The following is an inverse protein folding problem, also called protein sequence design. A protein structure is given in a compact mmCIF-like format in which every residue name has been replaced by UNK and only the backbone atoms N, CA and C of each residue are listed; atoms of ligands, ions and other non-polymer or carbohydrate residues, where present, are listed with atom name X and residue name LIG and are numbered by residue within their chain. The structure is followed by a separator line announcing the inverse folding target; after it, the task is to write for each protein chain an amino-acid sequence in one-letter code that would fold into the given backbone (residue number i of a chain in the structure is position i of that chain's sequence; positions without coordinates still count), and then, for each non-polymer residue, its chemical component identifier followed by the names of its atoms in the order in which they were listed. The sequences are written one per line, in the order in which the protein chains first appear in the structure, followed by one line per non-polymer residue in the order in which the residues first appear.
data_IF_053074287276
#
_entry.id   IF_053074287276
#
_cell.length_a   1.000
_cell.length_b   1.000
_cell.length_c   1.000
_cell.angle_alpha   90.00
_cell.angle_beta   90.00
_cell.angle_gamma   90.00
#
_symmetry.space_group_name_H-M   'P 1'
#
loop_
_entity.id
_entity.type
_entity.pdbx_description
1 polymer ?
#
# COMPACT_ATOMS: atom_id res chain seq x y z
N UNK A 1 8.32 -0.79 4.68
CA UNK A 1 7.12 -1.76 4.31
C UNK A 1 7.53 -2.72 3.57
N UNK A 2 7.15 -4.16 3.24
CA UNK A 2 7.04 -5.54 2.22
C UNK A 2 5.66 -5.57 2.12
N UNK A 3 5.86 -6.43 0.29
CA UNK A 3 4.81 -6.97 -0.42
C UNK A 3 5.21 -8.36 -0.69
N UNK A 4 4.01 -8.95 -0.60
CA UNK A 4 3.87 -10.03 -0.49
C UNK A 4 3.03 -10.34 -1.85
N UNK A 5 2.83 -11.44 -2.84
CA UNK A 5 1.69 -12.04 -3.49
C UNK A 5 0.91 -13.20 -2.78
N UNK A 6 0.00 -12.61 -2.97
CA UNK A 6 -1.07 -14.09 -2.19
C UNK A 6 -2.04 -14.00 -3.47
N UNK A 7 -1.83 -15.21 -4.31
CA UNK A 7 -2.82 -15.26 -5.11
C UNK A 7 -3.48 -14.33 -5.78
N UNK A 8 -4.57 -13.80 -6.20
CA UNK A 8 -4.80 -12.75 -7.14
C UNK A 8 -5.09 -11.43 -6.22
N UNK A 9 -4.39 -11.12 -4.87
CA UNK A 9 -3.91 -10.23 -4.42
C UNK A 9 -2.57 -10.06 -3.93
N UNK A 10 -2.28 -8.51 -3.85
CA UNK A 10 -0.89 -8.27 -3.36
C UNK A 10 -1.03 -7.49 -2.02
N UNK A 11 -0.24 -8.68 -0.85
CA UNK A 11 -0.62 -7.90 0.21
C UNK A 11 0.31 -6.94 0.29
N UNK A 12 -0.06 -5.66 0.98
CA UNK A 12 0.74 -4.75 2.10
C UNK A 12 0.82 -4.26 2.90
N UNK A 13 1.94 -4.64 3.50
CA UNK A 13 2.71 -4.52 5.17
C UNK A 13 3.30 -3.86 5.34
N UNK A 14 3.01 -3.36 6.99
CA UNK A 14 3.88 -2.17 7.73
C UNK A 14 4.12 -2.25 8.68
N UNK A 15 4.56 -1.87 9.63
CA UNK A 15 5.05 -1.79 11.23
C UNK A 15 3.80 -1.16 11.95
N UNK A 16 2.84 -1.81 12.69
CA UNK A 16 1.91 -1.15 13.76
C UNK A 16 2.19 0.05 14.85
N UNK A 17 3.41 0.11 14.92
CA UNK A 17 4.16 1.39 15.28
C UNK A 17 4.45 2.66 14.77
N UNK A 18 4.04 2.42 13.24
CA UNK A 18 4.16 3.87 12.38
C UNK A 18 2.49 4.21 11.90
N UNK A 19 2.59 5.00 13.53
CA UNK A 19 1.12 5.67 13.27
C UNK A 19 1.35 6.97 12.57
N UNK A 20 -0.06 7.81 11.89
CA UNK A 20 -0.09 8.60 10.98
C UNK A 20 0.59 8.63 9.65
N UNK A 21 0.78 7.30 9.52
CA UNK A 21 1.14 6.81 7.90
C UNK A 21 0.39 6.33 7.52
N UNK A 22 -0.36 6.57 5.81
CA UNK A 22 -1.40 6.13 5.39
C UNK A 22 -0.43 5.49 3.81
N UNK A 23 -0.98 4.78 3.16
CA UNK A 23 -1.16 4.01 2.13
C UNK A 23 -1.34 4.82 0.84
N UNK A 24 -0.39 5.05 0.07
CA UNK A 24 -0.61 5.72 -1.48
C UNK A 24 -0.06 5.38 -2.46
N UNK A 25 -0.90 5.25 -3.29
CA UNK A 25 -0.62 4.28 -4.58
C UNK A 25 0.00 5.55 -6.25
N UNK A 26 0.70 4.83 -7.26
CA UNK A 26 0.39 5.65 -8.29
C UNK A 26 0.89 5.08 -9.22
N UNK A 27 0.55 4.98 -10.65
CA UNK A 27 0.52 4.21 -11.91
C UNK A 27 1.79 4.32 -12.13
N UNK A 28 2.29 5.68 -12.77
CA UNK A 28 3.69 5.96 -13.19
C UNK A 28 4.54 6.70 -12.32
N UNK A 29 6.25 6.80 -12.05
CA UNK A 29 7.18 7.29 -11.45
C UNK A 29 7.18 8.82 -12.71
N UNK A 30 6.90 9.24 -13.31
CA UNK A 30 6.87 10.20 -14.34
C UNK A 30 6.37 11.37 -13.82
N UNK A 31 6.46 12.53 -14.24
CA UNK A 31 6.15 14.09 -13.69
C UNK A 31 4.83 14.17 -14.50
N UNK A 32 3.87 14.52 -13.06
CA UNK A 32 2.55 14.94 -13.58
C UNK A 32 1.45 13.49 -12.95
N UNK A 33 2.14 12.68 -12.79
CA UNK A 33 1.17 11.11 -12.02
C UNK A 33 1.34 11.34 -10.67
N UNK A 34 -0.12 12.06 -9.90
CA UNK A 34 -0.04 12.59 -8.50
C UNK A 34 0.03 10.98 -7.47
N UNK A 35 0.52 11.19 -6.52
CA UNK A 35 0.05 10.08 -5.23
C UNK A 35 -1.34 9.79 -4.91
N UNK A 36 -2.18 9.10 -4.91
CA UNK A 36 -3.34 8.77 -4.51
C UNK A 36 -3.51 8.02 -3.28
N UNK A 37 -4.11 8.20 -2.47
CA UNK A 37 -4.91 7.76 -1.17
C UNK A 37 -5.31 6.15 -1.68
N UNK A 38 -4.65 4.94 -0.79
CA UNK A 38 -5.16 4.03 -0.92
C UNK A 38 -6.25 3.85 0.69
N UNK A 39 -7.75 4.18 0.04
CA UNK A 39 -8.66 3.93 0.62
C UNK A 39 -9.37 2.14 1.32
N UNK A 40 -8.86 1.23 0.85
CA UNK A 40 -9.24 -0.11 1.06
C UNK A 40 -9.17 0.11 2.90
N UNK A 41 -9.49 -0.99 3.77
CA UNK A 41 -9.55 -1.30 4.40
C UNK A 41 -8.18 -1.85 5.46
N UNK A 42 -7.90 -1.47 6.07
CA UNK A 42 -6.54 -1.25 6.64
C UNK A 42 -6.45 -2.77 7.83
N UNK A 43 -6.19 -3.75 7.57
CA UNK A 43 -6.22 -5.17 8.74
C UNK A 43 -5.03 -4.82 10.04
N UNK A 44 -5.17 -4.92 10.90
CA UNK A 44 -3.82 -4.66 12.43
C UNK A 44 -4.45 -6.04 13.03
N UNK A 45 -3.44 -6.59 12.79
CA UNK A 45 -2.98 -7.68 13.93
C UNK A 45 -1.68 -7.45 13.91
N UNK A 46 -1.41 -8.30 15.07
CA UNK A 46 0.28 -8.54 15.58
C UNK A 46 1.09 -7.36 15.44
N UNK A 47 0.53 -6.24 15.89
CA UNK A 47 1.21 -4.90 15.57
C UNK A 47 1.79 -5.03 14.09
N UNK A 48 1.09 -5.58 12.85
CA UNK A 48 1.55 -4.83 11.71
C UNK A 48 -0.16 -4.83 11.15
N UNK A 49 0.37 -3.68 10.57
CA UNK A 49 -0.95 -2.87 9.50
C UNK A 49 -0.84 -3.42 7.95
N UNK A 50 -1.52 -4.10 7.81
CA UNK A 50 -1.97 -4.61 6.27
C UNK A 50 -3.34 -4.43 5.84
N UNK A 51 -2.72 -4.20 4.10
CA UNK A 51 -3.88 -3.83 3.27
C UNK A 51 -3.58 -4.83 2.04
N UNK A 52 -5.03 -5.59 1.45
CA UNK A 52 -4.18 -6.23 0.53
C UNK A 52 -5.18 -5.69 -1.15
N UNK A 53 -4.65 -5.57 -2.01
CA UNK A 53 -4.33 -4.81 -2.89
C UNK A 53 -4.68 -6.07 -4.08
N UNK A 54 -5.48 -5.98 -5.05
CA UNK A 54 -6.20 -7.27 -6.56
C UNK A 54 -4.52 -6.81 -7.12
N UNK A 55 -4.29 -7.93 -7.57
CA UNK A 55 -2.98 -7.83 -8.64
C UNK A 55 -3.63 -7.67 -9.79
N UNK A 56 -2.77 -6.24 -10.32
CA UNK A 56 -3.22 -6.35 -12.06
C UNK A 56 -1.96 -6.72 -12.30
N UNK A 57 -2.86 -6.83 -14.24
CA UNK A 57 -1.46 -6.50 -14.89
C UNK A 57 -0.89 -5.32 -15.88
N UNK A 58 -0.48 -4.71 -14.54
CA UNK A 58 0.29 -3.35 -14.78
C UNK A 58 1.06 -3.30 -13.59
N UNK A 59 1.94 -1.82 -13.62
CA UNK A 59 3.00 -1.13 -12.88
C UNK A 59 2.34 -0.47 -11.53
N UNK A 60 1.86 -1.08 -10.55
CA UNK A 60 1.49 -0.21 -9.02
C UNK A 60 2.78 0.01 -8.54
N UNK A 61 3.08 1.42 -8.00
CA UNK A 61 3.85 2.14 -7.24
C UNK A 61 3.21 1.98 -5.76
N UNK A 62 3.93 1.93 -4.40
CA UNK A 62 2.89 2.01 -3.08
C UNK A 62 4.05 3.01 -2.48
N UNK A 63 3.65 3.80 -1.83
CA UNK A 63 4.52 4.12 -0.77
C UNK A 63 3.57 4.44 0.73
N UNK A 64 4.62 4.33 2.20
CA UNK A 64 3.89 4.97 3.10
C UNK A 64 4.08 6.47 2.96
N UNK A 65 3.16 7.68 3.31
CA UNK A 65 3.17 8.88 3.71
C UNK A 65 2.90 8.67 4.88
N UNK A 66 3.33 10.24 5.54
CA UNK A 66 2.75 10.56 6.71
C UNK A 66 3.13 12.23 6.51
N UNK A 67 1.27 12.88 6.27
CA UNK A 67 1.60 14.56 6.43
C UNK A 67 2.15 15.38 6.95
#
# INVERSE_FOLDING_TARGET
MKATREGANVLLAWPGVARGFFLEQRTSLAPGFPWQSVFDAVTIASNQNSVAQAAVDAVVFYRLNKP
#
